data_IF_138996153815
#
_entry.id   IF_138996153815
#
_cell.length_a   1.000
_cell.length_b   1.000
_cell.length_c   1.000
_cell.angle_alpha   90.00
_cell.angle_beta   90.00
_cell.angle_gamma   90.00
#
_symmetry.space_group_name_H-M   'P 1'
#
loop_
_entity.id
_entity.type
_entity.pdbx_description
1 polymer ?
#
# COMPACT_ATOMS: atom_id res chain seq x y z
N UNK A 1 13.16 8.44 3.60
CA UNK A 1 14.19 8.47 3.71
C UNK A 1 14.95 7.40 2.28
N UNK A 2 15.84 8.41 1.93
CA UNK A 2 16.25 7.58 0.77
C UNK A 2 17.50 7.21 1.33
N UNK A 3 17.94 5.58 0.80
CA UNK A 3 18.86 4.65 1.43
C UNK A 3 18.72 3.84 2.67
N UNK A 4 19.43 3.39 3.04
CA UNK A 4 19.59 2.05 3.91
C UNK A 4 18.56 0.50 3.91
N UNK A 5 18.52 -0.30 5.32
CA UNK A 5 18.53 -1.69 4.99
C UNK A 5 16.94 -1.90 3.95
N UNK A 6 16.83 -2.83 3.75
CA UNK A 6 15.55 -3.22 3.14
C UNK A 6 14.49 -3.57 4.30
N UNK A 7 13.18 -3.71 4.45
CA UNK A 7 12.03 -3.61 5.36
C UNK A 7 10.93 -4.61 5.11
N UNK A 8 10.61 -4.85 5.76
CA UNK A 8 9.23 -5.66 6.18
C UNK A 8 8.01 -5.33 6.39
N UNK A 9 7.37 -4.61 5.69
CA UNK A 9 5.91 -4.35 5.68
C UNK A 9 4.97 -5.25 6.36
N UNK A 10 3.64 -4.77 6.90
CA UNK A 10 2.42 -5.69 6.84
C UNK A 10 2.71 -6.82 5.91
N UNK A 11 1.92 -8.17 6.38
CA UNK A 11 2.03 -9.11 4.99
C UNK A 11 1.65 -10.07 5.81
N UNK A 12 0.01 -10.65 5.32
CA UNK A 12 -0.31 -11.75 5.85
C UNK A 12 0.24 -13.26 6.43
N UNK A 13 -0.26 -13.63 7.57
CA UNK A 13 0.75 -14.93 7.81
C UNK A 13 0.28 -16.18 7.12
N UNK A 14 1.44 -17.32 7.14
CA UNK A 14 1.73 -18.19 6.45
C UNK A 14 1.75 -17.73 4.74
N UNK A 15 2.33 -16.83 4.66
CA UNK A 15 2.55 -16.25 3.31
C UNK A 15 3.98 -17.28 2.78
N UNK A 16 4.93 -17.21 3.45
CA UNK A 16 6.06 -17.29 3.56
C UNK A 16 6.37 -18.90 3.88
N UNK A 17 5.43 -19.08 5.01
CA UNK A 17 5.52 -20.33 5.30
C UNK A 17 5.67 -21.83 4.07
N UNK A 18 4.47 -21.02 3.34
CA UNK A 18 3.42 -22.02 2.42
C UNK A 18 4.86 -22.68 1.30
N UNK A 19 5.90 -21.43 1.00
CA UNK A 19 6.68 -21.97 0.13
C UNK A 19 8.05 -22.30 0.55
N UNK A 20 8.32 -22.30 1.58
CA UNK A 20 9.82 -22.24 2.28
C UNK A 20 10.19 -23.73 2.26
N UNK A 21 10.95 -23.90 2.51
CA UNK A 21 11.96 -25.11 2.91
C UNK A 21 11.83 -25.35 3.88
N UNK A 22 11.69 -26.01 4.85
CA UNK A 22 12.38 -26.42 6.02
C UNK A 22 13.23 -25.72 6.95
N UNK A 23 14.34 -25.65 6.42
CA UNK A 23 15.63 -25.48 6.73
C UNK A 23 15.74 -24.06 5.85
N UNK A 24 14.64 -23.15 5.49
CA UNK A 24 15.13 -22.12 4.99
C UNK A 24 14.99 -20.66 6.21
N UNK A 25 16.33 -20.04 6.38
CA UNK A 25 16.21 -18.99 7.37
C UNK A 25 15.51 -17.65 7.33
N UNK A 26 14.73 -17.59 5.79
CA UNK A 26 13.46 -16.88 5.65
C UNK A 26 12.18 -17.85 5.51
N UNK A 27 11.86 -18.55 6.35
CA UNK A 27 11.00 -19.23 6.34
C UNK A 27 9.26 -18.63 7.09
N UNK A 28 10.00 -18.29 8.18
CA UNK A 28 8.97 -17.32 8.86
C UNK A 28 9.14 -15.60 8.25
N UNK A 29 8.45 -14.74 8.62
CA UNK A 29 8.06 -13.48 8.24
C UNK A 29 7.61 -12.83 9.58
N UNK A 30 8.32 -12.34 9.42
CA UNK A 30 8.51 -11.04 10.64
C UNK A 30 8.37 -9.71 10.39
N UNK A 31 7.09 -8.59 10.60
CA UNK A 31 7.40 -7.61 10.08
C UNK A 31 8.05 -6.66 10.72
N UNK A 32 8.65 -5.98 10.47
CA UNK A 32 9.14 -4.74 10.99
C UNK A 32 8.18 -3.68 11.50
N UNK A 33 8.82 -2.78 13.06
CA UNK A 33 7.68 -1.51 13.43
C UNK A 33 7.98 -0.54 13.19
N UNK A 34 7.32 0.23 13.91
CA UNK A 34 7.67 2.15 13.72
C UNK A 34 8.05 2.24 12.05
N UNK A 35 9.15 2.88 12.00
CA UNK A 35 9.28 4.00 10.57
C UNK A 35 9.57 3.11 9.32
N UNK A 36 9.94 2.17 10.03
CA UNK A 36 10.26 0.63 8.91
C UNK A 36 9.43 0.75 8.52
N UNK A 37 7.95 0.80 8.61
CA UNK A 37 6.34 0.25 8.27
C UNK A 37 6.11 1.04 7.11
N UNK A 38 6.87 2.96 7.32
CA UNK A 38 6.35 3.67 6.14
C UNK A 38 7.22 3.91 5.18
N UNK A 39 8.05 2.87 4.72
CA UNK A 39 9.63 3.48 3.69
C UNK A 39 8.68 3.03 2.20
N UNK A 40 9.43 3.58 1.37
CA UNK A 40 8.70 3.39 -0.15
C UNK A 40 9.16 2.10 -0.21
N UNK A 41 8.06 1.21 -1.24
CA UNK A 41 8.08 -0.41 -1.56
C UNK A 41 9.54 -0.53 -2.16
N UNK A 42 10.16 0.25 -2.88
CA UNK A 42 11.42 -0.09 -3.06
C UNK A 42 12.14 -0.67 -1.88
N UNK A 43 12.57 -0.46 -1.03
CA UNK A 43 13.10 -0.99 0.10
C UNK A 43 12.42 -2.18 0.70
N UNK A 44 11.39 -2.49 0.39
CA UNK A 44 10.42 -3.85 0.67
C UNK A 44 11.44 -4.93 0.33
N UNK A 45 11.39 -5.83 1.56
CA UNK A 45 12.35 -7.19 1.13
C UNK A 45 11.40 -7.71 0.38
N UNK A 46 12.34 -8.43 -0.72
CA UNK A 46 11.36 -9.20 -2.29
C UNK A 46 11.85 -10.70 -2.06
N UNK A 47 11.34 -11.58 -1.86
CA UNK A 47 10.96 -13.27 -1.60
C UNK A 47 10.70 -13.65 -2.81
N UNK A 48 11.61 -14.57 -3.88
CA UNK A 48 11.34 -14.59 -5.08
C UNK A 48 9.78 -15.56 -5.28
N UNK A 49 10.00 -16.25 -4.60
CA UNK A 49 8.61 -17.78 -4.15
C UNK A 49 7.52 -16.82 -3.82
N UNK A 50 7.65 -15.62 -2.98
CA UNK A 50 6.46 -15.23 -2.34
C UNK A 50 7.08 -13.16 -2.52
N UNK A 51 6.76 -13.02 -3.70
CA UNK A 51 6.54 -11.27 -3.67
C UNK A 51 5.40 -11.01 -2.32
N UNK A 52 5.61 -9.40 -2.27
CA UNK A 52 4.98 -8.83 -1.12
C UNK A 52 3.11 -9.05 -2.19
N UNK A 53 1.65 -9.71 -1.11
CA UNK A 53 0.81 -9.86 -2.15
C UNK A 53 -0.02 -8.61 -2.29
N UNK A 54 0.40 -7.52 -1.69
CA UNK A 54 -0.48 -6.02 -2.22
C UNK A 54 0.84 -5.90 -3.39
N UNK A 55 1.69 -5.84 -3.44
CA UNK A 55 2.93 -5.10 -4.47
C UNK A 55 1.84 -6.15 -5.65
N UNK A 56 2.09 -7.32 -5.90
CA UNK A 56 1.55 -8.21 -6.93
C UNK A 56 0.33 -8.07 -7.11
N UNK A 57 -0.66 -7.97 -6.30
CA UNK A 57 -2.05 -7.37 -6.70
C UNK A 57 -2.31 -5.88 -7.30
N UNK A 58 -1.35 -5.02 -7.27
CA UNK A 58 -1.05 -3.91 -8.02
C UNK A 58 -0.02 -3.67 -9.42
N UNK A 59 0.45 -5.14 -9.45
CA UNK A 59 1.28 -5.45 -10.81
C UNK A 59 2.76 -4.81 -10.70
N UNK A 60 3.37 -4.69 -9.70
CA UNK A 60 4.60 -4.33 -9.08
C UNK A 60 5.39 -5.60 -9.96
N UNK A 61 6.49 -4.83 -10.85
CA UNK A 61 7.57 -5.56 -10.96
C UNK A 61 7.83 -6.50 -10.40
N UNK A 62 8.11 -7.95 -11.33
CA UNK A 62 8.65 -8.92 -10.20
C UNK A 62 10.34 -9.49 -10.11
N UNK A 63 10.91 -8.08 -10.60
CA UNK A 63 12.52 -7.42 -10.75
C UNK A 63 13.27 -8.30 -10.72
N UNK A 64 12.74 -9.24 -11.78
CA UNK A 64 13.43 -10.85 -12.67
C UNK A 64 13.77 -9.86 -13.78
N UNK A 65 12.80 -9.55 -14.27
CA UNK A 65 13.31 -8.42 -15.97
C UNK A 65 13.02 -7.47 -16.16
N UNK A 66 13.23 -6.39 -16.72
CA UNK A 66 13.22 -5.18 -17.32
C UNK A 66 11.81 -4.80 -17.59
N UNK A 67 11.20 -3.76 -16.70
CA UNK A 67 9.65 -3.69 -17.11
C UNK A 67 9.68 -2.40 -17.52
N UNK A 68 9.45 -1.70 -18.62
CA UNK A 68 9.15 -0.45 -19.13
C UNK A 68 8.07 0.38 -18.71
N UNK A 69 6.96 -0.22 -18.34
CA UNK A 69 6.00 -0.17 -18.12
C UNK A 69 5.23 -1.28 -17.15
N UNK A 70 4.42 -0.27 -15.91
CA UNK A 70 3.90 -0.72 -15.50
C UNK A 70 2.58 -1.14 -16.09
N UNK A 71 1.49 -2.12 -15.83
CA UNK A 71 0.34 -2.18 -15.82
C UNK A 71 -0.73 -1.75 -15.10
N UNK A 72 -1.95 -0.94 -15.88
CA UNK A 72 -2.80 -0.34 -14.67
C UNK A 72 -3.92 -0.74 -14.83
N UNK A 73 -4.22 -1.91 -14.00
CA UNK A 73 -5.23 -2.38 -14.22
C UNK A 73 -6.52 -2.03 -12.83
N UNK A 74 -7.66 -2.31 -12.69
CA UNK A 74 -8.93 -1.85 -12.16
C UNK A 74 -9.19 -2.94 -11.67
N UNK A 75 -9.53 -3.82 -11.09
CA UNK A 75 -10.04 -4.89 -10.18
C UNK A 75 -10.65 -5.33 -9.39
N UNK A 76 -11.86 -6.18 -8.88
CA UNK A 76 -12.42 -6.10 -7.73
C UNK A 76 -10.96 -6.51 -6.23
N UNK A 77 -10.19 -7.38 -6.92
CA UNK A 77 -9.61 -7.85 -6.03
C UNK A 77 -8.77 -6.31 -4.79
N UNK A 78 -8.45 -5.38 -6.52
CA UNK A 78 -7.55 -4.24 -6.18
C UNK A 78 -8.36 -3.77 -4.81
N UNK A 79 -9.67 -3.63 -5.43
CA UNK A 79 -10.81 -3.13 -4.25
C UNK A 79 -10.79 -3.52 -3.15
N UNK A 80 -10.98 -4.46 -3.31
CA UNK A 80 -10.52 -5.45 -1.75
C UNK A 80 -9.75 -5.11 -0.84
N UNK A 81 -8.75 -5.18 -1.26
CA UNK A 81 -7.00 -4.40 -0.97
C UNK A 81 -7.19 -3.44 0.13
N UNK A 82 -7.74 -2.48 -1.10
CA UNK A 82 -7.76 -1.06 -0.63
C UNK A 82 -8.41 -0.80 0.78
N UNK A 83 -9.63 -1.89 0.55
CA UNK A 83 -10.61 -1.48 2.23
C UNK A 83 -10.08 -2.39 2.80
N UNK A 84 -9.13 -3.69 3.20
CA UNK A 84 -8.99 -4.34 4.41
C UNK A 84 -7.51 -4.48 4.27
N UNK A 85 -6.90 -3.87 3.81
CA UNK A 85 -5.61 -4.06 4.19
C UNK A 85 -4.80 -3.32 5.21
N UNK A 86 -4.19 -3.43 6.22
CA UNK A 86 -4.15 -2.79 7.18
C UNK A 86 -3.37 -1.49 7.18
N UNK A 87 -2.62 -1.17 6.31
CA UNK A 87 -1.59 -0.52 5.57
C UNK A 87 -2.54 0.68 4.89
N UNK A 88 -3.52 0.07 3.76
CA UNK A 88 -4.01 1.42 3.07
C UNK A 88 -5.52 1.86 4.44
N UNK A 89 -6.35 1.08 5.45
CA UNK A 89 -6.89 1.71 5.92
C UNK A 89 -6.27 2.45 7.30
N UNK A 90 -5.08 2.25 7.91
CA UNK A 90 -4.32 3.50 8.51
C UNK A 90 -3.83 4.50 7.83
N UNK A 91 -3.62 4.39 6.65
CA UNK A 91 -3.34 5.54 5.58
C UNK A 91 -4.64 6.36 5.26
N UNK A 92 -5.74 5.42 5.50
CA UNK A 92 -7.23 6.41 5.52
C UNK A 92 -7.46 6.63 6.61
N UNK A 93 -7.35 6.10 7.47
CA UNK A 93 -7.34 7.13 8.47
C UNK A 93 -6.49 8.22 9.34
N UNK A 94 -5.20 8.22 8.62
CA UNK A 94 -4.43 9.06 8.80
C UNK A 94 -4.98 10.55 7.92
N UNK A 95 -5.59 10.24 6.64
CA UNK A 95 -5.96 11.32 5.74
C UNK A 95 -7.38 11.64 6.59
N UNK A 96 -8.04 10.93 6.85
CA UNK A 96 -9.09 11.37 7.43
C UNK A 96 -8.62 12.58 9.41
N UNK A 97 -8.28 12.08 9.79
CA UNK A 97 -7.81 12.83 10.79
C UNK A 97 -6.94 14.33 10.10
N UNK A 98 -6.61 14.45 9.31
CA UNK A 98 -5.60 15.25 8.93
C UNK A 98 -6.90 16.22 8.21
N UNK A 99 -7.81 15.51 7.27
CA UNK A 99 -8.63 16.19 7.22
C UNK A 99 -9.68 17.21 8.06
N UNK A 100 -9.47 16.32 9.03
CA UNK A 100 -10.48 16.71 10.41
C UNK A 100 -9.61 18.35 10.75
N UNK A 101 -8.17 18.17 11.06
CA UNK A 101 -7.46 18.87 11.45
C UNK A 101 -7.36 20.52 10.46
N UNK A 102 -6.77 20.08 9.16
CA UNK A 102 -6.39 20.79 8.00
C UNK A 102 -7.17 21.99 7.25
N UNK A 103 -8.47 20.89 7.14
CA UNK A 103 -9.34 21.44 6.25
C UNK A 103 -10.41 22.22 6.50
N UNK A 104 -10.79 23.15 5.79
CA UNK A 104 -12.46 23.69 5.73
C UNK A 104 -13.71 23.28 7.39
N UNK A 105 -13.78 23.62 7.84
CA UNK A 105 -14.96 23.32 8.84
C UNK A 105 -16.34 22.90 8.04
N UNK A 106 -16.14 22.54 6.77
CA UNK A 106 -17.44 21.66 6.08
C UNK A 106 -17.19 20.56 5.61
N UNK A 107 -18.37 19.66 5.85
CA UNK A 107 -18.06 18.52 4.85
C UNK A 107 -17.92 18.48 3.34
N UNK A 108 -17.94 19.16 2.37
CA UNK A 108 -17.28 19.64 0.95
C UNK A 108 -15.90 20.22 1.17
N UNK A 109 -15.61 20.93 2.04
CA UNK A 109 -14.04 21.14 2.29
C UNK A 109 -13.09 19.78 2.53
N UNK A 110 -13.96 19.17 3.69
CA UNK A 110 -13.20 18.00 3.58
C UNK A 110 -13.05 16.91 2.78
N UNK A 111 -14.18 16.93 1.67
CA UNK A 111 -14.12 16.05 0.69
C UNK A 111 -13.11 16.56 -0.28
N UNK A 112 -13.02 18.20 -0.77
CA UNK A 112 -12.01 18.28 -1.28
C UNK A 112 -10.54 18.40 -1.02
N UNK A 113 -10.64 18.51 0.17
CA UNK A 113 -8.91 18.46 0.60
C UNK A 113 -8.56 16.89 0.41
N UNK A 114 -9.77 16.00 0.70
CA UNK A 114 -8.92 14.77 0.21
C UNK A 114 -8.88 14.18 -0.85
N UNK A 115 -10.13 14.73 -1.86
CA UNK A 115 -9.71 14.93 -3.34
C UNK A 115 -7.99 15.08 -3.88
N UNK A 116 -7.93 16.60 -3.11
CA UNK A 116 -6.08 17.03 -3.89
C UNK A 116 -5.15 16.07 -3.67
N UNK A 117 -5.56 15.52 -2.27
CA UNK A 117 -4.53 15.03 -1.61
C UNK A 117 -4.10 13.20 -2.65
N UNK A 118 -5.43 12.60 -2.66
CA UNK A 118 -5.77 11.38 -3.68
C UNK A 118 -4.96 11.70 -4.94
N UNK A 119 -5.91 12.38 -5.62
CA UNK A 119 -6.24 12.80 -7.34
C UNK A 119 -5.42 13.95 -7.59
N UNK A 120 -4.82 14.67 -6.81
CA UNK A 120 -4.47 15.99 -7.57
C UNK A 120 -5.42 16.59 -8.16
N UNK A 121 -6.29 16.82 -7.74
CA UNK A 121 -7.69 17.65 -8.39
C UNK A 121 -8.79 17.02 -7.40
N UNK A 122 -9.44 18.37 -7.77
CA UNK A 122 -10.68 18.32 -6.99
C UNK A 122 -11.65 17.36 -7.09
N UNK A 123 -12.79 17.22 -6.83
CA UNK A 123 -13.97 16.18 -7.00
C UNK A 123 -14.48 16.73 -8.17
N UNK A 124 -15.25 16.24 -9.21
CA UNK A 124 -16.94 16.55 -10.23
C UNK A 124 -17.43 16.32 -9.56
N UNK A 125 -18.54 17.39 -9.69
CA UNK A 125 -20.28 17.27 -9.77
C UNK A 125 -20.30 16.01 -9.43
N UNK A 126 -20.36 15.35 -10.46
CA UNK A 126 -21.04 14.09 -10.58
C UNK A 126 -20.69 13.02 -9.46
N UNK A 127 -19.00 12.98 -9.53
CA UNK A 127 -18.50 12.11 -7.86
C UNK A 127 -18.44 12.85 -6.90
N UNK A 128 -19.23 14.29 -6.51
CA UNK A 128 -19.81 14.53 -5.13
C UNK A 128 -21.35 14.11 -4.59
N UNK A 129 -21.72 13.69 -6.24
CA UNK A 129 -23.41 13.51 -5.78
C UNK A 129 -23.98 11.77 -5.52
N UNK A 130 -22.85 11.25 -5.49
CA UNK A 130 -22.81 9.80 -5.30
C UNK A 130 -22.55 9.27 -3.95
#
# INVERSE_FOLDING_TARGET
RLGGPSVKPYQPEGVWEAVAMPESNTRLYKADSGEALYRRSLYTFWKRAAPPASMDIFNAPNRETCTVRRERTNTPLQALVTLNDPQFVEAARHLAQRALAEAANSPEGRIDYMAQRLLARPFRAEETSS
#
